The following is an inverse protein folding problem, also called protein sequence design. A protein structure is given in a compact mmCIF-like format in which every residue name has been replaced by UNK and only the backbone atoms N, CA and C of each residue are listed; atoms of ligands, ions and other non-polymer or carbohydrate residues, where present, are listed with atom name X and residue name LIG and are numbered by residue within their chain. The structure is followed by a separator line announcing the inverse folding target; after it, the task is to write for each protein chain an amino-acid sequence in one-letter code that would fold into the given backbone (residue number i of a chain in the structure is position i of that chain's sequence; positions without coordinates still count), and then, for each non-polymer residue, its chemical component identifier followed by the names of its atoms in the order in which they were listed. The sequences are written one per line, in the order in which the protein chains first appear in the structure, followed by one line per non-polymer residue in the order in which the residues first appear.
data_IF_483477765667
#
_entry.id   IF_483477765667
#
_cell.length_a   1.000
_cell.length_b   1.000
_cell.length_c   1.000
_cell.angle_alpha   90.00
_cell.angle_beta   90.00
_cell.angle_gamma   90.00
#
_symmetry.space_group_name_H-M   'P 1'
#
loop_
_entity.id
_entity.type
_entity.pdbx_description
1 polymer ?
#
# COMPACT_ATOMS: atom_id res chain seq x y z
N UNK A 1 3.78 -11.65 -32.51
CA UNK A 1 2.82 -10.84 -33.57
C UNK A 1 2.37 -9.11 -33.12
N UNK A 2 2.61 -8.37 -34.43
CA UNK A 2 2.18 -7.01 -34.21
C UNK A 2 3.16 -6.12 -33.07
N UNK A 3 4.32 -6.63 -33.04
CA UNK A 3 5.53 -6.03 -32.69
C UNK A 3 6.46 -5.34 -33.45
N UNK A 4 6.38 -4.16 -33.82
CA UNK A 4 7.07 -3.10 -34.63
C UNK A 4 8.33 -3.40 -34.63
N UNK A 5 8.80 -3.37 -35.54
CA UNK A 5 10.54 -3.33 -35.88
C UNK A 5 11.59 -1.96 -35.38
N UNK A 6 11.83 -2.23 -34.63
CA UNK A 6 12.75 -0.92 -34.08
C UNK A 6 11.59 -0.59 -32.59
N UNK A 7 10.96 -1.30 -31.91
CA UNK A 7 10.11 -0.75 -30.75
C UNK A 7 11.18 -0.57 -29.56
N UNK A 8 10.91 0.16 -28.96
CA UNK A 8 12.14 0.38 -27.35
C UNK A 8 11.79 -0.54 -26.08
N UNK A 9 12.70 -1.00 -26.07
CA UNK A 9 12.47 -2.00 -24.90
C UNK A 9 13.51 -1.96 -23.58
N UNK A 10 13.16 -1.62 -22.66
CA UNK A 10 14.04 -1.03 -21.13
C UNK A 10 14.58 -2.25 -20.93
N UNK A 11 16.10 -2.49 -20.57
CA UNK A 11 16.83 -3.71 -20.33
C UNK A 11 17.91 -3.12 -18.82
N UNK A 12 18.18 -3.54 -17.78
CA UNK A 12 18.58 -3.06 -16.63
C UNK A 12 19.55 -4.90 -16.00
N UNK A 13 20.62 -4.58 -16.72
CA UNK A 13 21.20 -6.00 -16.41
C UNK A 13 23.17 -5.98 -16.68
N UNK A 14 23.53 -6.44 -15.37
CA UNK A 14 25.21 -6.49 -15.66
C UNK A 14 25.82 -7.50 -16.56
N UNK A 15 25.09 -8.56 -16.61
CA UNK A 15 25.61 -9.14 -17.96
C UNK A 15 25.26 -9.50 -19.00
N UNK A 16 25.38 -9.89 -20.14
CA UNK A 16 24.43 -9.96 -21.38
C UNK A 16 24.90 -11.44 -21.89
N UNK A 17 23.83 -12.00 -22.75
CA UNK A 17 23.81 -13.31 -23.29
C UNK A 17 24.67 -13.20 -24.70
N UNK A 18 25.59 -13.78 -24.89
CA UNK A 18 27.00 -13.79 -25.98
C UNK A 18 26.09 -14.85 -26.95
N UNK A 19 26.15 -16.00 -26.42
CA UNK A 19 25.58 -16.91 -27.56
C UNK A 19 24.12 -18.02 -27.25
N UNK A 20 23.71 -18.49 -27.91
CA UNK A 20 21.84 -19.32 -27.72
C UNK A 20 22.52 -20.32 -27.54
N UNK A 21 21.76 -21.90 -27.27
CA UNK A 21 22.28 -23.14 -27.55
C UNK A 21 21.39 -23.37 -28.96
N UNK A 22 22.08 -24.43 -29.57
CA UNK A 22 21.44 -25.22 -30.37
C UNK A 22 20.24 -24.90 -31.18
N UNK A 23 19.13 -25.75 -29.73
CA UNK A 23 18.29 -25.87 -29.55
C UNK A 23 17.18 -24.44 -29.44
N UNK A 24 18.11 -23.44 -29.87
CA UNK A 24 17.15 -22.15 -29.82
C UNK A 24 17.30 -21.13 -30.74
N UNK A 25 16.28 -20.27 -31.38
CA UNK A 25 16.01 -19.51 -32.61
C UNK A 25 16.35 -18.60 -31.88
N UNK A 26 17.40 -17.19 -32.59
CA UNK A 26 16.74 -15.79 -32.07
C UNK A 26 16.09 -15.17 -33.14
N UNK A 27 15.03 -14.31 -31.77
CA UNK A 27 13.66 -13.92 -32.10
C UNK A 27 14.23 -12.20 -32.64
N UNK A 28 15.21 -11.70 -31.41
CA UNK A 28 15.60 -10.43 -31.28
C UNK A 28 16.58 -10.16 -30.54
N UNK A 29 17.77 -8.94 -31.49
CA UNK A 29 18.29 -7.83 -30.79
C UNK A 29 18.49 -6.96 -30.71
N UNK A 30 19.10 -5.96 -30.03
CA UNK A 30 19.25 -4.39 -30.71
C UNK A 30 20.62 -4.04 -30.68
N UNK A 31 20.83 -2.38 -30.68
CA UNK A 31 21.92 -2.09 -31.48
C UNK A 31 23.84 -2.64 -30.60
N UNK A 32 22.61 -2.81 -29.11
CA UNK A 32 23.85 -3.41 -28.09
C UNK A 32 24.07 -4.50 -27.61
N UNK A 33 23.12 -5.19 -27.75
CA UNK A 33 22.46 -6.87 -27.24
C UNK A 33 22.07 -7.46 -28.23
N UNK A 34 23.05 -8.06 -28.61
CA UNK A 34 22.70 -9.63 -29.74
C UNK A 34 21.62 -10.26 -29.34
N UNK A 35 21.54 -10.60 -28.60
CA UNK A 35 20.64 -11.59 -28.30
C UNK A 35 19.80 -10.92 -26.78
N UNK A 36 18.51 -10.52 -27.44
CA UNK A 36 17.23 -9.91 -26.40
C UNK A 36 16.46 -10.70 -26.37
N UNK A 37 16.12 -11.27 -27.40
CA UNK A 37 15.06 -12.62 -27.12
C UNK A 37 15.53 -13.96 -28.30
N UNK A 38 15.04 -15.12 -27.13
CA UNK A 38 14.99 -16.25 -28.34
C UNK A 38 14.04 -17.24 -27.58
N UNK A 39 13.60 -18.54 -28.61
CA UNK A 39 13.09 -19.53 -28.54
C UNK A 39 13.27 -20.89 -29.15
N UNK A 40 12.71 -21.60 -28.24
CA UNK A 40 12.88 -23.06 -28.59
C UNK A 40 11.49 -23.80 -28.80
N UNK A 41 11.28 -24.81 -29.65
CA UNK A 41 9.72 -25.36 -29.64
C UNK A 41 9.59 -26.16 -28.83
N UNK A 42 8.33 -26.98 -28.70
CA UNK A 42 7.96 -28.09 -27.94
C UNK A 42 8.56 -29.57 -27.59
N UNK A 43 9.48 -29.61 -29.01
CA UNK A 43 10.07 -31.36 -29.15
C UNK A 43 11.26 -30.89 -28.41
N UNK A 44 12.36 -29.82 -27.96
CA UNK A 44 13.16 -29.74 -27.67
C UNK A 44 12.63 -29.98 -25.63
N UNK A 45 11.97 -29.41 -25.08
CA UNK A 45 11.83 -29.41 -23.55
C UNK A 45 10.24 -29.30 -23.13
N UNK A 46 9.23 -30.39 -24.41
CA UNK A 46 8.13 -30.80 -23.63
C UNK A 46 7.32 -29.70 -23.97
N UNK A 47 7.40 -28.20 -23.89
CA UNK A 47 6.36 -27.12 -24.45
C UNK A 47 7.34 -26.27 -25.08
N UNK A 48 6.64 -25.13 -25.72
CA UNK A 48 7.71 -23.74 -26.04
C UNK A 48 8.34 -23.15 -25.30
N UNK A 49 9.55 -22.88 -25.53
CA UNK A 49 10.14 -21.76 -23.99
C UNK A 49 10.45 -20.68 -25.27
N UNK A 50 10.37 -19.21 -24.31
CA UNK A 50 10.78 -18.08 -24.82
C UNK A 50 11.46 -17.23 -23.33
N UNK A 51 12.53 -16.60 -24.20
CA UNK A 51 13.38 -16.14 -23.13
C UNK A 51 13.60 -14.69 -23.64
N UNK A 52 13.15 -13.60 -22.77
CA UNK A 52 13.80 -12.26 -23.07
C UNK A 52 14.54 -11.61 -21.86
N UNK A 53 15.39 -11.03 -22.42
CA UNK A 53 16.37 -10.20 -21.36
C UNK A 53 15.83 -8.17 -21.09
N UNK A 54 15.40 -8.64 -21.56
CA UNK A 54 14.27 -6.90 -20.99
C UNK A 54 13.30 -7.19 -20.24
N UNK A 55 12.60 -5.82 -20.02
CA UNK A 55 11.33 -5.94 -18.89
C UNK A 55 10.36 -5.83 -19.72
N UNK A 56 9.33 -6.36 -20.23
CA UNK A 56 8.07 -6.12 -21.25
C UNK A 56 6.96 -5.43 -20.31
N UNK A 57 6.97 -5.28 -18.72
CA UNK A 57 6.32 -4.72 -17.53
C UNK A 57 6.67 -3.40 -17.62
N UNK A 58 7.91 -2.72 -17.84
CA UNK A 58 7.75 -1.51 -17.69
C UNK A 58 7.15 -0.64 -18.35
N UNK A 59 6.98 0.55 -17.99
CA UNK A 59 6.93 1.98 -19.22
C UNK A 59 7.69 1.71 -19.90
N UNK A 60 8.83 2.17 -19.96
CA UNK A 60 9.99 2.13 -20.89
C UNK A 60 10.06 1.01 -22.09
N UNK A 61 9.13 0.05 -21.73
CA UNK A 61 9.53 -0.95 -22.87
C UNK A 61 7.84 -0.49 -23.29
N UNK A 62 7.81 -0.14 -24.61
CA UNK A 62 6.84 0.92 -25.59
C UNK A 62 5.77 -0.67 -26.14
N UNK A 63 5.93 -1.35 -26.45
CA UNK A 63 4.86 -2.51 -26.54
C UNK A 63 4.86 -3.63 -25.62
N UNK A 64 5.75 -3.42 -24.23
CA UNK A 64 5.83 -4.78 -23.47
C UNK A 64 4.30 -5.54 -23.27
N UNK A 65 3.11 -4.38 -23.45
CA UNK A 65 2.13 -4.95 -22.68
C UNK A 65 1.72 -6.52 -24.25
N UNK A 66 1.85 -5.80 -25.30
CA UNK A 66 1.72 -6.54 -26.85
C UNK A 66 2.52 -8.23 -26.42
N UNK A 67 3.59 -7.87 -26.15
CA UNK A 67 4.57 -8.43 -25.51
C UNK A 67 4.06 -9.90 -25.03
N UNK A 68 3.43 -9.28 -23.97
CA UNK A 68 2.84 -10.14 -22.47
C UNK A 68 1.40 -10.94 -23.13
N UNK A 69 0.87 -10.00 -24.52
CA UNK A 69 -0.64 -10.34 -24.80
C UNK A 69 -0.35 -11.46 -25.55
N UNK A 70 0.42 -11.73 -26.16
CA UNK A 70 1.21 -12.41 -27.21
C UNK A 70 1.56 -13.96 -26.50
N UNK A 71 2.56 -13.80 -25.93
CA UNK A 71 2.85 -14.86 -24.50
C UNK A 71 1.23 -15.72 -23.65
N UNK A 72 0.77 -14.22 -23.52
CA UNK A 72 -0.53 -14.97 -22.56
C UNK A 72 -1.68 -15.74 -23.59
N UNK A 73 -1.98 -15.27 -24.60
CA UNK A 73 -3.22 -15.52 -25.42
C UNK A 73 -2.59 -16.33 -26.76
N UNK A 74 -1.54 -15.64 -27.27
CA UNK A 74 -1.22 -16.85 -28.47
C UNK A 74 -0.18 -18.32 -28.63
N UNK A 75 0.42 -17.72 -27.47
CA UNK A 75 0.83 -19.35 -26.76
C UNK A 75 0.96 -19.75 -25.29
N UNK A 76 0.37 -19.54 -24.62
CA UNK A 76 -0.15 -20.15 -23.53
C UNK A 76 -1.84 -20.37 -24.06
N UNK A 77 -2.36 -20.06 -24.79
CA UNK A 77 -3.84 -20.16 -25.05
C UNK A 77 -4.39 -19.97 -23.91
N UNK A 78 -4.44 -18.55 -22.77
CA UNK A 78 -4.91 -17.90 -21.80
C UNK A 78 -6.08 -17.66 -22.57
N UNK A 79 -7.69 -17.74 -21.73
CA UNK A 79 -8.78 -17.41 -22.17
C UNK A 79 -9.45 -16.47 -21.87
N UNK A 80 -8.43 -15.65 -20.89
CA UNK A 80 -8.98 -14.21 -20.39
C UNK A 80 -10.13 -13.88 -19.45
N UNK A 81 -10.90 -15.09 -19.55
CA UNK A 81 -12.30 -14.91 -19.16
C UNK A 81 -12.43 -14.41 -17.23
N UNK A 82 -11.20 -14.40 -16.47
CA UNK A 82 -11.21 -13.73 -15.32
C UNK A 82 -12.36 -12.53 -15.18
N UNK A 83 -13.06 -12.41 -14.49
CA UNK A 83 -13.83 -10.89 -13.94
C UNK A 83 -13.97 -10.91 -12.59
N UNK A 84 -13.86 -9.61 -11.85
CA UNK A 84 -14.15 -9.62 -10.73
C UNK A 84 -15.43 -10.30 -9.99
N UNK A 85 -16.66 -10.19 -10.90
CA UNK A 85 -17.79 -10.91 -10.30
C UNK A 85 -17.78 -12.16 -10.34
N UNK A 86 -17.24 -13.26 -11.59
CA UNK A 86 -16.44 -14.96 -11.58
C UNK A 86 -15.57 -14.69 -9.74
N UNK A 87 -14.82 -13.59 -9.46
CA UNK A 87 -13.66 -13.94 -8.76
C UNK A 87 -14.93 -13.91 -7.56
N UNK A 88 -15.74 -12.98 -7.44
CA UNK A 88 -16.60 -12.81 -6.00
C UNK A 88 -17.43 -13.94 -5.87
N UNK A 89 -17.95 -14.47 -6.46
CA UNK A 89 -18.75 -15.69 -6.60
C UNK A 89 -18.35 -16.77 -6.35
N UNK A 90 -16.67 -17.14 -6.66
CA UNK A 90 -16.53 -18.20 -6.42
C UNK A 90 -15.43 -18.14 -5.20
N UNK A 91 -14.38 -17.42 -4.92
CA UNK A 91 -14.11 -16.81 -3.48
C UNK A 91 -14.96 -17.09 -2.46
N UNK A 92 -16.37 -16.48 -2.80
CA UNK A 92 -17.20 -16.52 -1.79
C UNK A 92 -17.82 -17.81 -1.50
N UNK A 93 -17.69 -18.64 -2.54
CA UNK A 93 -18.56 -20.42 -2.47
C UNK A 93 -17.12 -21.07 -1.55
N UNK A 94 -15.64 -20.57 -2.31
CA UNK A 94 -14.73 -21.28 -1.35
C UNK A 94 -14.76 -21.13 0.00
N UNK A 95 -15.20 -19.76 0.80
CA UNK A 95 -14.81 -19.19 1.87
C UNK A 95 -16.43 -19.75 2.75
N UNK A 96 -17.23 -20.39 2.35
CA UNK A 96 -18.70 -21.05 2.94
C UNK A 96 -17.78 -22.16 2.81
N UNK A 97 -17.17 -22.73 1.74
CA UNK A 97 -17.18 -24.55 1.90
C UNK A 97 -15.59 -24.46 3.65
N UNK A 98 -14.85 -23.66 3.38
CA UNK A 98 -13.74 -23.80 4.41
C UNK A 98 -13.75 -23.58 5.95
N UNK A 99 -14.73 -22.50 5.82
CA UNK A 99 -14.93 -21.54 7.29
C UNK A 99 -16.39 -22.31 7.39
N UNK A 100 -17.17 -23.40 7.08
CA UNK A 100 -18.23 -23.56 7.61
C UNK A 100 -19.27 -22.96 8.84
N UNK A 101 -19.58 -23.14 10.00
CA UNK A 101 -20.26 -22.32 10.91
C UNK A 101 -18.96 -22.00 11.99
N UNK A 102 -17.92 -21.97 11.73
CA UNK A 102 -16.98 -20.96 12.32
C UNK A 102 -16.70 -19.97 12.58
N UNK A 103 -16.19 -18.64 13.02
CA UNK A 103 -15.86 -17.96 13.02
C UNK A 103 -14.75 -16.98 13.04
N UNK A 104 -15.06 -15.56 12.18
CA UNK A 104 -13.17 -15.48 11.68
C UNK A 104 -13.28 -13.94 12.59
N UNK A 105 -12.33 -13.76 13.20
CA UNK A 105 -12.03 -12.60 13.31
C UNK A 105 -10.68 -11.71 12.79
N UNK A 106 -11.07 -10.28 12.35
CA UNK A 106 -10.61 -9.84 11.46
C UNK A 106 -9.98 -8.48 11.84
N UNK A 107 -8.93 -7.73 11.58
CA UNK A 107 -8.28 -6.46 12.22
C UNK A 107 -8.86 -5.96 10.65
N UNK A 108 -8.89 -4.64 10.72
CA UNK A 108 -9.18 -3.84 9.65
C UNK A 108 -8.67 -2.31 9.92
N UNK A 109 -7.53 -1.86 8.71
CA UNK A 109 -6.76 -0.58 8.98
C UNK A 109 -6.97 0.51 8.23
N UNK A 110 -8.31 0.32 7.83
CA UNK A 110 -8.95 1.50 6.94
C UNK A 110 -8.46 1.71 5.84
N UNK A 111 -7.83 0.86 5.03
CA UNK A 111 -6.88 0.20 3.96
C UNK A 111 -8.20 -0.33 3.49
N UNK A 112 -7.56 0.12 1.77
CA UNK A 112 -8.68 -0.60 0.54
C UNK A 112 -8.42 -2.57 0.80
N UNK A 113 -7.45 -2.95 1.10
CA UNK A 113 -7.34 -4.52 1.08
C UNK A 113 -8.05 -5.05 2.40
N UNK A 114 -7.47 -4.48 3.57
CA UNK A 114 -8.41 -5.21 4.66
C UNK A 114 -10.14 -4.91 4.58
N UNK A 115 -10.20 -3.82 3.81
CA UNK A 115 -12.04 -3.81 3.28
C UNK A 115 -12.41 -4.70 3.01
N UNK A 116 -11.85 -4.88 1.17
CA UNK A 116 -12.19 -5.57 0.22
C UNK A 116 -12.17 -7.24 1.15
N UNK A 117 -11.24 -7.36 1.44
CA UNK A 117 -10.88 -8.98 2.28
C UNK A 117 -12.20 -9.73 2.88
N UNK A 118 -12.59 -8.03 4.16
CA UNK A 118 -13.59 -8.25 5.01
C UNK A 118 -14.89 -8.15 4.14
N UNK A 119 -15.46 -7.73 3.31
CA UNK A 119 -16.41 -7.28 2.50
C UNK A 119 -16.73 -9.00 1.71
N UNK A 120 -15.85 -9.66 1.00
CA UNK A 120 -15.37 -11.04 0.62
C UNK A 120 -16.40 -11.64 1.59
N UNK A 121 -15.66 -11.72 3.22
CA UNK A 121 -15.95 -13.09 3.67
C UNK A 121 -17.25 -12.54 4.52
N UNK A 122 -17.47 -11.29 5.06
CA UNK A 122 -19.42 -10.74 4.80
C UNK A 122 -20.55 -11.21 4.20
N UNK A 123 -19.33 -11.66 3.16
CA UNK A 123 -20.56 -11.97 1.75
C UNK A 123 -20.71 -13.79 2.48
N UNK A 124 -19.35 -14.43 2.53
CA UNK A 124 -19.57 -15.37 2.80
C UNK A 124 -20.14 -15.92 4.17
N UNK A 125 -19.75 -15.47 5.07
CA UNK A 125 -20.57 -16.13 6.43
C UNK A 125 -21.04 -15.05 7.48
N UNK A 126 -21.67 -13.89 7.05
CA UNK A 126 -22.37 -12.91 7.32
C UNK A 126 -21.81 -12.18 8.68
N UNK A 127 -22.67 -12.46 9.73
CA UNK A 127 -22.55 -11.95 11.47
C UNK A 127 -21.70 -12.61 11.62
N UNK A 128 -20.77 -14.07 11.61
CA UNK A 128 -19.51 -14.69 12.18
C UNK A 128 -18.70 -14.51 12.08
N UNK A 129 -18.63 -13.06 11.03
CA UNK A 129 -17.31 -12.10 10.96
C UNK A 129 -17.15 -10.83 11.95
N UNK A 130 -16.18 -10.94 12.74
CA UNK A 130 -16.08 -9.99 13.83
C UNK A 130 -14.68 -9.23 13.41
N UNK A 131 -14.86 -8.07 13.24
CA UNK A 131 -13.83 -6.94 12.96
C UNK A 131 -13.46 -6.00 13.99
N UNK A 132 -12.38 -5.99 13.74
CA UNK A 132 -11.58 -4.63 14.75
C UNK A 132 -11.24 -3.31 14.49
N UNK A 133 -10.97 -2.64 14.38
CA UNK A 133 -10.15 -0.77 13.98
C UNK A 133 -10.39 -0.53 15.44
N UNK A 134 -8.73 -0.39 15.20
CA UNK A 134 -8.23 0.20 16.30
C UNK A 134 -7.37 1.46 16.08
N UNK A 135 -7.96 2.52 16.85
CA UNK A 135 -7.57 3.72 16.76
C UNK A 135 -5.78 3.69 17.65
N UNK A 136 -5.04 4.04 16.92
CA UNK A 136 -3.49 4.04 17.44
C UNK A 136 -3.09 5.16 17.98
N UNK A 137 -4.25 6.28 17.68
CA UNK A 137 -3.98 7.68 18.12
C UNK A 137 -2.62 8.40 16.53
N UNK A 138 -2.34 7.44 15.89
CA UNK A 138 -1.67 8.36 14.91
C UNK A 138 -2.31 8.02 13.36
N UNK A 139 -3.66 8.04 13.28
CA UNK A 139 -4.76 8.18 12.07
C UNK A 139 -4.39 9.37 12.38
N UNK A 140 -5.02 9.80 10.55
CA UNK A 140 -5.09 11.02 10.07
C UNK A 140 -6.54 12.07 10.95
N UNK A 141 -6.36 13.23 11.07
CA UNK A 141 -7.91 14.13 11.68
C UNK A 141 -9.20 13.46 11.04
N UNK A 142 -9.91 12.81 12.56
CA UNK A 142 -11.09 11.91 11.72
C UNK A 142 -11.50 11.15 11.42
N UNK A 143 -10.29 10.19 11.40
CA UNK A 143 -10.26 9.25 10.63
C UNK A 143 -10.89 7.76 11.12
N UNK A 144 -10.70 7.96 12.36
CA UNK A 144 -11.13 6.79 13.48
C UNK A 144 -13.03 7.26 12.91
N UNK A 145 -13.44 7.71 13.45
CA UNK A 145 -14.74 8.15 13.28
C UNK A 145 -14.99 7.82 11.39
N UNK A 146 -14.78 8.27 10.83
CA UNK A 146 -15.20 8.40 9.38
C UNK A 146 -15.47 6.86 8.78
N UNK A 147 -13.87 6.04 9.11
CA UNK A 147 -13.93 4.84 9.03
C UNK A 147 -15.21 3.75 9.26
N UNK A 148 -15.17 3.88 10.81
CA UNK A 148 -15.95 3.33 11.34
C UNK A 148 -17.42 3.40 10.85
N UNK A 149 -17.94 5.07 10.33
CA UNK A 149 -19.11 5.00 9.68
C UNK A 149 -19.33 4.56 8.38
N UNK A 150 -18.22 4.64 7.78
CA UNK A 150 -17.93 3.77 6.38
C UNK A 150 -18.62 2.39 6.61
N UNK A 151 -17.85 1.77 7.40
CA UNK A 151 -18.24 0.18 7.73
C UNK A 151 -19.36 -0.08 8.18
N UNK A 152 -20.00 0.57 8.75
CA UNK A 152 -21.42 0.67 9.38
C UNK A 152 -22.17 0.64 8.16
N UNK A 153 -22.21 1.64 7.31
CA UNK A 153 -22.84 1.75 6.24
C UNK A 153 -23.00 0.90 5.26
N UNK A 154 -21.33 0.00 5.45
CA UNK A 154 -21.44 -1.39 4.32
C UNK A 154 -21.81 -2.64 5.21
N UNK A 155 -22.56 -2.15 6.28
CA UNK A 155 -22.95 -3.54 7.12
C UNK A 155 -22.20 -4.39 7.83
N UNK A 156 -21.01 -3.90 7.90
CA UNK A 156 -19.64 -4.87 8.48
C UNK A 156 -19.91 -4.41 10.03
N UNK A 157 -19.95 -5.56 10.83
CA UNK A 157 -19.83 -6.00 12.20
C UNK A 157 -18.38 -5.49 12.44
N UNK A 158 -18.10 -4.42 12.81
CA UNK A 158 -16.90 -3.64 13.29
C UNK A 158 -17.16 -3.40 15.15
N UNK A 159 -16.04 -3.69 15.45
CA UNK A 159 -15.77 -3.13 16.58
C UNK A 159 -14.66 -1.87 16.84
N UNK A 160 -14.65 -0.59 17.20
CA UNK A 160 -13.50 0.42 17.01
C UNK A 160 -13.03 0.37 18.72
N UNK A 161 -12.35 0.39 18.65
CA UNK A 161 -11.10 0.19 19.88
C UNK A 161 -9.68 1.42 19.85
N UNK A 162 -10.50 2.07 21.26
CA UNK A 162 -9.49 3.19 21.42
C UNK A 162 -8.28 2.91 22.34
N UNK A 163 -7.28 2.96 21.69
CA UNK A 163 -6.04 2.18 22.40
C UNK A 163 -4.81 3.55 22.52
N UNK A 164 -5.10 4.91 21.68
CA UNK A 164 -4.41 5.97 22.13
C UNK A 164 -3.65 5.99 23.02
N UNK A 165 -4.01 6.11 24.15
CA UNK A 165 -2.78 6.11 25.71
C UNK A 165 -1.51 4.93 25.58
N UNK A 166 -2.34 3.81 25.26
CA UNK A 166 -0.98 2.70 25.00
C UNK A 166 -0.06 2.98 24.07
N UNK A 167 -0.35 3.45 22.81
CA UNK A 167 0.52 3.66 21.71
C UNK A 167 1.60 4.76 22.12
N UNK A 168 0.91 5.90 22.66
CA UNK A 168 1.41 7.32 23.05
C UNK A 168 2.64 6.81 24.25
N UNK A 169 2.15 6.03 25.29
CA UNK A 169 2.86 5.67 26.76
C UNK A 169 4.42 4.25 26.20
N UNK A 170 4.06 3.59 24.90
CA UNK A 170 5.21 2.63 23.88
C UNK A 170 5.95 3.41 23.37
N UNK A 171 5.45 4.47 22.74
CA UNK A 171 6.44 5.86 22.10
C UNK A 171 7.42 7.01 22.58
N UNK A 172 6.97 6.80 23.67
CA UNK A 172 7.45 8.27 24.74
C UNK A 172 9.09 8.07 24.56
N UNK A 173 9.36 9.09 24.02
CA UNK A 173 11.22 9.30 23.98
C UNK A 173 11.70 8.80 23.13
N UNK A 174 11.00 8.06 21.85
CA UNK A 174 11.33 7.06 20.63
C UNK A 174 11.60 7.84 19.71
N UNK A 175 13.10 7.80 19.19
CA UNK A 175 13.29 8.78 18.40
C UNK A 175 13.48 8.05 16.69
N UNK A 176 14.39 6.08 16.99
CA UNK A 176 14.48 6.08 15.82
C UNK A 176 13.33 5.54 15.00
N UNK A 177 13.72 5.85 13.95
CA UNK A 177 12.33 5.04 12.75
C UNK A 177 11.55 3.64 13.11
N UNK A 178 13.01 2.63 13.40
CA UNK A 178 12.90 1.29 12.86
C UNK A 178 12.15 1.04 14.12
N UNK A 179 12.76 1.64 15.77
CA UNK A 179 12.13 1.30 16.63
C UNK A 179 10.35 1.69 17.28
N UNK A 180 10.17 3.13 16.55
CA UNK A 180 9.01 3.16 16.45
C UNK A 180 8.01 2.16 15.49
N UNK A 181 8.12 2.04 14.64
CA UNK A 181 7.75 0.72 13.68
C UNK A 181 7.44 -0.56 14.61
N UNK A 182 8.26 -0.62 15.29
CA UNK A 182 8.42 -2.31 16.20
C UNK A 182 7.52 -2.25 17.09
N UNK A 183 7.49 -0.98 17.82
CA UNK A 183 6.80 -0.67 18.76
C UNK A 183 5.24 -0.67 18.72
N UNK A 184 4.99 0.36 17.55
CA UNK A 184 3.84 0.12 16.56
C UNK A 184 2.96 -1.03 16.44
N UNK A 185 3.90 -1.96 15.76
CA UNK A 185 3.63 -3.30 15.87
C UNK A 185 3.34 -4.05 16.69
N UNK A 186 4.23 -4.15 17.60
CA UNK A 186 3.82 -4.93 18.84
C UNK A 186 2.42 -4.69 19.72
N UNK A 187 2.79 -3.27 20.33
CA UNK A 187 1.33 -2.18 20.86
C UNK A 187 0.42 -3.17 20.40
N UNK A 188 0.04 -3.22 18.68
CA UNK A 188 -1.20 -3.13 17.83
C UNK A 188 -1.62 -4.86 18.21
N UNK A 189 -0.21 -5.59 18.69
CA UNK A 189 -0.65 -7.20 18.72
C UNK A 189 -0.99 -7.62 19.88
N UNK A 190 -0.77 -6.70 20.88
CA UNK A 190 -1.32 -6.26 22.42
C UNK A 190 -2.26 -6.32 22.55
N UNK A 191 -2.62 -5.54 21.88
CA UNK A 191 -4.19 -4.76 21.99
C UNK A 191 -5.27 -5.81 21.37
N UNK A 192 -5.05 -6.38 19.86
CA UNK A 192 -5.51 -7.13 19.50
C UNK A 192 -5.75 -8.44 19.96
N UNK A 193 -4.88 -8.85 20.63
CA UNK A 193 -4.92 -10.12 21.70
C UNK A 193 -5.27 -9.90 22.31
N UNK A 194 -5.89 -8.37 23.45
CA UNK A 194 -6.53 -8.52 24.51
C UNK A 194 -7.65 -8.31 24.32
N UNK A 195 -8.36 -7.84 23.13
CA UNK A 195 -9.37 -7.75 22.87
C UNK A 195 -9.83 -8.86 22.43
N UNK A 196 -9.47 -9.82 21.53
CA UNK A 196 -9.56 -11.16 20.99
C UNK A 196 -10.02 -12.24 22.10
N UNK A 197 -9.17 -12.21 23.24
CA UNK A 197 -9.21 -12.86 24.06
C UNK A 197 -11.03 -12.68 24.99
N UNK A 198 -11.89 -11.62 24.82
CA UNK A 198 -13.23 -10.94 24.98
C UNK A 198 -14.20 -11.89 24.40
N UNK A 199 -13.67 -12.40 23.04
CA UNK A 199 -14.70 -13.01 21.71
C UNK A 199 -14.64 -14.49 22.01
N UNK A 200 -16.25 -15.04 22.20
CA UNK A 200 -15.85 -16.21 22.62
C UNK A 200 -15.96 -17.46 21.33
N UNK A 201 -15.32 -18.31 20.79
CA UNK A 201 -15.54 -19.07 19.85
C UNK A 201 -14.84 -18.57 18.36
N UNK A 202 -13.95 -18.10 18.70
CA UNK A 202 -13.01 -17.58 17.20
C UNK A 202 -12.37 -18.73 17.17
N UNK A 203 -11.99 -19.30 15.69
CA UNK A 203 -11.26 -20.09 15.08
C UNK A 203 -10.33 -19.71 13.55
N UNK A 204 -10.88 -18.72 12.94
CA UNK A 204 -9.96 -18.03 12.12
C UNK A 204 -9.75 -16.53 12.28
N UNK A 205 -8.34 -16.33 11.61
CA UNK A 205 -8.36 -15.04 11.22
C UNK A 205 -8.21 -15.10 9.94
N UNK A 206 -8.95 -13.80 9.88
CA UNK A 206 -9.19 -12.74 8.45
C UNK A 206 -7.83 -12.17 7.84
N UNK A 207 -7.30 -12.21 6.68
CA UNK A 207 -6.06 -11.14 6.26
C UNK A 207 -6.58 -10.78 4.92
N UNK A 208 -6.01 -9.25 4.61
CA UNK A 208 -5.85 -8.31 3.56
C UNK A 208 -4.44 -8.99 3.10
N UNK A 209 -3.85 -10.24 3.06
CA UNK A 209 -2.80 -10.35 2.34
C UNK A 209 -2.87 -9.73 0.84
N UNK A 210 -1.97 -9.59 -0.19
CA UNK A 210 -2.55 -9.70 -1.15
C UNK A 210 -0.74 -10.93 -2.44
N UNK A 211 -1.32 -11.12 -3.47
CA UNK A 211 -0.12 -10.95 -3.83
C UNK A 211 1.51 -10.74 -3.84
N UNK A 212 1.69 -9.25 -3.73
CA UNK A 212 2.67 -8.97 -3.55
C UNK A 212 3.47 -8.69 -2.21
N UNK A 213 2.35 -8.90 -1.19
CA UNK A 213 3.05 -9.09 -0.29
C UNK A 213 4.12 -10.89 0.14
N UNK A 214 3.02 -11.68 -0.58
CA UNK A 214 3.52 -13.22 -0.71
C UNK A 214 4.75 -13.34 -1.06
N UNK A 215 4.99 -12.25 -2.32
CA UNK A 215 6.17 -12.53 -3.63
C UNK A 215 7.59 -11.91 -2.63
N UNK A 216 7.01 -10.49 -1.68
CA UNK A 216 8.46 -9.85 -1.05
C UNK A 216 8.94 -10.87 0.75
N UNK A 217 7.82 -11.66 1.08
CA UNK A 217 8.14 -12.83 2.23
C UNK A 217 8.67 -13.51 1.98
N UNK A 218 8.80 -13.84 0.53
CA UNK A 218 9.72 -15.14 0.53
C UNK A 218 11.12 -14.43 0.12
N UNK A 219 11.71 -14.45 1.44
CA UNK A 219 13.39 -14.34 1.46
C UNK A 219 13.90 -15.56 0.33
N UNK A 220 14.58 -14.95 -1.12
CA UNK A 220 15.47 -15.28 -1.75
C UNK A 220 16.33 -15.54 -1.09
N UNK A 221 17.14 -16.66 -1.00
CA UNK A 221 18.91 -16.66 -0.39
C UNK A 221 19.62 -15.56 -1.34
N UNK A 222 20.19 -14.29 -0.55
CA UNK A 222 20.81 -13.36 -1.73
C UNK A 222 20.96 -12.28 -0.31
N UNK A 223 21.95 -11.42 -0.36
CA UNK A 223 22.58 -10.32 0.33
C UNK A 223 21.13 -9.21 0.01
N UNK A 224 20.21 -9.23 -0.09
CA UNK A 224 19.29 -8.31 0.03
C UNK A 224 18.56 -8.50 1.15
N UNK A 225 18.57 -7.56 2.07
CA UNK A 225 17.88 -7.44 2.92
C UNK A 225 16.62 -7.78 3.18
N UNK A 226 15.38 -8.80 3.56
CA UNK A 226 14.17 -8.94 3.84
C UNK A 226 13.75 -6.94 3.85
N UNK A 227 13.06 -6.76 2.40
CA UNK A 227 12.46 -5.27 2.77
C UNK A 227 11.26 -4.74 3.40
N UNK A 228 10.54 -5.93 4.06
CA UNK A 228 8.98 -5.67 4.89
C UNK A 228 8.76 -6.82 5.73
N UNK A 229 9.06 -6.68 6.72
CA UNK A 229 9.00 -7.59 7.78
C UNK A 229 7.31 -7.21 8.49
N UNK A 230 6.78 -5.58 8.11
CA UNK A 230 5.65 -5.36 8.39
C UNK A 230 4.29 -5.51 8.03
N UNK A 231 4.04 -6.28 7.33
CA UNK A 231 2.59 -6.15 6.40
C UNK A 231 1.90 -7.87 7.32
N UNK A 232 2.66 -8.92 7.73
CA UNK A 232 1.77 -9.49 8.37
C UNK A 232 1.75 -9.47 9.84
N UNK A 233 0.98 -9.63 10.84
CA UNK A 233 0.37 -9.69 11.88
C UNK A 233 1.19 -10.94 12.69
N UNK A 234 2.59 -11.33 11.93
CA UNK A 234 3.52 -12.46 11.83
C UNK A 234 3.69 -12.62 13.68
N UNK A 235 3.39 -14.14 14.40
CA UNK A 235 3.22 -14.17 15.50
C UNK A 235 1.39 -14.37 16.48
N UNK A 236 0.73 -13.22 15.34
CA UNK A 236 -0.84 -13.46 16.15
C UNK A 236 -1.27 -15.11 15.79
N UNK A 237 -0.87 -16.11 15.00
CA UNK A 237 -1.97 -17.20 14.74
C UNK A 237 -1.41 -17.92 15.68
N UNK A 238 0.19 -17.86 15.78
CA UNK A 238 0.87 -18.93 16.66
C UNK A 238 0.19 -18.68 18.28
N UNK A 239 -0.02 -17.62 18.78
CA UNK A 239 -0.09 -17.69 20.28
C UNK A 239 -1.59 -17.35 20.22
N UNK A 240 -2.51 -17.38 19.35
CA UNK A 240 -3.76 -17.89 19.36
C UNK A 240 -4.70 -19.04 19.02
N UNK A 241 -3.62 -19.57 18.43
CA UNK A 241 -3.81 -21.09 17.27
C UNK A 241 -5.01 -20.93 16.39
N UNK A 242 -5.15 -19.79 15.99
CA UNK A 242 -6.10 -19.40 14.87
C UNK A 242 -5.56 -19.84 13.54
N UNK A 243 -6.20 -20.72 12.75
CA UNK A 243 -6.30 -20.84 11.50
C UNK A 243 -6.13 -19.51 10.41
N UNK A 244 -5.54 -19.44 9.23
CA UNK A 244 -5.75 -18.09 8.39
C UNK A 244 -6.59 -18.18 7.33
N UNK A 245 -7.15 -16.95 6.87
CA UNK A 245 -7.70 -16.90 5.81
C UNK A 245 -7.52 -15.53 4.81
N UNK A 246 -6.91 -16.27 4.04
CA UNK A 246 -6.72 -14.57 3.11
C UNK A 246 -7.47 -14.85 1.67
N UNK A 247 -8.05 -13.94 1.63
CA UNK A 247 -9.08 -14.09 0.50
C UNK A 247 -8.70 -13.49 -0.64
N UNK A 248 -7.39 -12.16 -0.36
CA UNK A 248 -6.67 -11.59 -1.72
C UNK A 248 -5.86 -11.78 -2.03
N UNK A 249 -5.21 -13.42 -1.37
CA UNK A 249 -3.78 -13.84 -1.50
C UNK A 249 -3.22 -13.70 -3.17
N UNK A 250 -4.17 -13.87 -3.64
CA UNK A 250 -3.91 -14.40 -5.31
C UNK A 250 -4.35 -13.06 -6.63
N UNK A 251 -4.53 -12.15 -5.76
CA UNK A 251 -4.74 -10.77 -6.38
C UNK A 251 -3.81 -9.87 -6.53
N UNK A 252 -3.15 -9.29 -7.20
CA UNK A 252 -2.41 -7.71 -7.38
C UNK A 252 -3.81 -6.84 -6.96
N UNK A 253 -2.97 -5.22 -6.78
CA UNK A 253 -3.53 -4.15 -6.14
C UNK A 253 -4.59 -4.10 -7.03
N UNK A 254 -4.46 -3.46 -8.45
CA UNK A 254 -5.30 -2.92 -8.91
C UNK A 254 -7.00 -3.87 -9.05
N UNK A 255 -6.74 -5.52 -9.23
CA UNK A 255 -7.58 -6.53 -9.28
C UNK A 255 -8.48 -6.24 -7.95
N UNK A 256 -7.45 -6.24 -6.45
CA UNK A 256 -8.54 -6.00 -5.71
C UNK A 256 -9.21 -4.78 -5.64
N UNK A 257 -8.76 -3.58 -6.16
CA UNK A 257 -9.66 -2.24 -6.49
C UNK A 257 -10.86 -2.92 -7.32
N UNK A 258 -10.83 -3.10 -8.18
CA UNK A 258 -11.74 -3.79 -9.13
C UNK A 258 -12.59 -4.45 -8.76
N UNK A 259 -12.29 -6.01 -7.62
CA UNK A 259 -13.38 -6.38 -7.06
C UNK A 259 -13.81 -5.44 -5.77
N UNK A 260 -13.52 -4.58 -5.14
CA UNK A 260 -13.84 -3.73 -4.43
C UNK A 260 -15.23 -3.19 -5.03
N UNK A 261 -15.00 -2.84 -6.08
CA UNK A 261 -16.06 -1.77 -6.95
C UNK A 261 -17.21 -2.82 -6.94
N UNK A 262 -17.09 -4.44 -7.59
CA UNK A 262 -18.03 -4.99 -7.67
C UNK A 262 -18.66 -5.58 -6.58
N UNK A 263 -18.33 -5.33 -5.14
CA UNK A 263 -18.43 -5.24 -3.94
C UNK A 263 -19.37 -4.10 -3.39
N UNK A 264 -19.68 -3.03 -3.90
CA UNK A 264 -19.77 -2.03 -3.62
C UNK A 264 -19.28 -1.21 -2.98
N UNK A 265 -18.05 -1.65 -2.35
CA UNK A 265 -17.40 -0.77 -1.71
C UNK A 265 -17.20 0.63 -1.95
N UNK A 266 -17.19 1.35 -0.93
CA UNK A 266 -17.41 2.59 -1.26
C UNK A 266 -15.93 3.52 -1.87
N UNK A 267 -15.78 4.34 -2.75
CA UNK A 267 -15.34 4.73 -3.23
C UNK A 267 -14.38 5.98 -2.55
N UNK A 268 -14.70 6.32 -1.71
CA UNK A 268 -13.86 6.98 -1.15
C UNK A 268 -13.09 6.39 0.08
N UNK A 269 -13.19 4.83 0.25
CA UNK A 269 -12.28 3.82 0.47
C UNK A 269 -11.50 3.49 -0.81
N UNK A 270 -11.83 2.90 -1.67
CA UNK A 270 -11.34 2.40 -2.73
C UNK A 270 -10.32 3.38 -3.60
N UNK A 271 -10.49 4.59 -3.44
CA UNK A 271 -9.67 5.89 -3.50
C UNK A 271 -8.94 6.29 -3.25
N UNK A 272 -8.51 6.18 -1.81
CA UNK A 272 -7.48 6.20 -0.61
C UNK A 272 -6.36 6.25 -0.97
N UNK A 273 -5.69 7.20 -0.65
CA UNK A 273 -3.80 7.13 -1.15
C UNK A 273 -3.20 6.19 -0.13
N UNK A 274 -2.64 5.60 -0.68
CA UNK A 274 -1.68 4.65 0.50
C UNK A 274 -1.53 5.32 1.91
N UNK A 275 -1.80 4.63 2.91
CA UNK A 275 -1.55 4.93 4.29
C UNK A 275 -0.52 4.23 4.85
N UNK A 276 0.44 4.50 5.37
CA UNK A 276 1.35 3.03 6.03
C UNK A 276 0.98 2.69 7.27
N UNK A 277 1.37 1.37 7.83
CA UNK A 277 0.87 1.08 8.83
C UNK A 277 1.04 1.62 10.04
N UNK A 278 2.58 2.36 10.40
CA UNK A 278 2.47 3.41 11.76
C UNK A 278 1.84 4.28 11.33
N UNK A 279 1.00 5.07 11.03
CA UNK A 279 0.55 6.06 10.27
C UNK A 279 1.32 7.45 10.58
N UNK A 280 0.90 8.25 11.00
CA UNK A 280 1.25 9.93 11.21
C UNK A 280 2.45 9.43 12.51
N UNK A 281 3.08 8.19 12.70
CA UNK A 281 4.07 8.22 13.75
C UNK A 281 5.48 8.35 13.20
N UNK A 282 5.41 7.67 11.29
CA UNK A 282 6.36 7.91 10.85
C UNK A 282 6.90 9.41 10.06
N UNK A 283 5.79 10.20 10.20
CA UNK A 283 5.50 11.58 9.46
C UNK A 283 6.14 12.47 10.76
N UNK A 284 6.12 11.97 12.02
CA UNK A 284 6.85 13.07 13.16
C UNK A 284 8.19 12.77 13.58
N UNK A 285 8.89 13.48 12.65
CA UNK A 285 10.25 13.42 12.71
C UNK A 285 11.07 13.49 14.12
N UNK A 286 11.40 12.33 14.62
CA UNK A 286 12.13 12.37 16.57
C UNK A 286 10.82 11.70 17.05
N UNK A 287 10.67 12.31 18.30
CA UNK A 287 9.85 11.60 19.40
C UNK A 287 8.15 12.05 19.59
N UNK A 288 7.14 11.61 19.45
CA UNK A 288 5.94 11.56 19.43
C UNK A 288 5.33 11.72 20.67
N UNK A 289 4.64 13.07 20.46
CA UNK A 289 3.69 13.38 21.51
C UNK A 289 2.43 13.60 21.44
N UNK A 290 0.71 13.46 21.86
CA UNK A 290 0.10 13.92 21.92
C UNK A 290 -0.22 15.04 20.99
N UNK A 291 0.61 16.18 21.54
CA UNK A 291 0.53 17.65 20.80
C UNK A 291 0.99 17.60 18.91
N UNK A 292 2.08 16.39 19.02
CA UNK A 292 2.33 16.59 18.04
C UNK A 292 1.59 16.09 17.01
N UNK A 293 1.35 15.15 17.37
CA UNK A 293 0.10 14.35 16.42
C UNK A 293 -1.04 15.27 15.97
N UNK A 294 -1.40 15.69 17.49
CA UNK A 294 -2.29 17.18 16.82
C UNK A 294 -2.17 17.92 16.05
N UNK A 295 -0.89 18.33 16.01
CA UNK A 295 -0.47 19.63 14.83
C UNK A 295 -0.73 19.41 13.45
N UNK A 296 0.35 17.65 13.68
CA UNK A 296 0.09 17.30 12.24
C UNK A 296 -1.01 17.05 11.29
N UNK A 297 -2.16 16.29 12.44
CA UNK A 297 -3.45 16.28 12.14
C UNK A 297 -4.35 17.46 11.29
N UNK A 298 -4.20 18.76 11.97
CA UNK A 298 -4.15 19.69 11.21
C UNK A 298 -3.77 20.21 10.20
N UNK A 299 -2.41 20.15 9.84
CA UNK A 299 -1.58 20.50 9.04
C UNK A 299 -2.04 19.38 7.54
N UNK A 300 -2.08 18.23 7.89
CA UNK A 300 -2.31 17.20 6.91
C UNK A 300 -3.78 17.57 6.31
N UNK A 301 -4.86 17.68 7.28
CA UNK A 301 -6.12 17.65 7.18
C UNK A 301 -6.49 19.00 5.81
N UNK A 302 -5.30 19.72 6.21
CA UNK A 302 -5.57 21.40 5.51
C UNK A 302 -5.00 20.99 3.91
N UNK A 303 -4.07 20.22 3.86
CA UNK A 303 -3.10 19.54 2.57
C UNK A 303 -4.01 18.72 1.71
N UNK A 304 -4.85 17.78 2.52
CA UNK A 304 -5.65 16.46 1.87
C UNK A 304 -6.62 17.49 1.19
N UNK A 305 -7.61 17.94 2.24
CA UNK A 305 -8.74 18.64 1.25
C UNK A 305 -8.42 20.14 0.47
N UNK A 306 -7.21 20.66 1.01
CA UNK A 306 -7.03 21.54 -1.10
C UNK A 306 -6.58 20.57 -1.64
N UNK A 307 -6.01 18.93 -1.72
CA UNK A 307 -6.00 18.31 -3.13
C UNK A 307 -7.43 18.22 -3.62
N UNK A 308 -8.07 18.00 -3.15
CA UNK A 308 -9.71 17.50 -3.24
C UNK A 308 -10.16 18.84 -3.82
N UNK A 309 -10.02 19.63 -3.12
CA UNK A 309 -11.21 20.89 -3.63
C UNK A 309 -10.24 21.41 -4.86
N UNK A 310 -9.46 21.22 -5.23
CA UNK A 310 -8.50 21.72 -5.94
C UNK A 310 -8.10 20.80 -7.54
N UNK A 311 -8.97 19.46 -7.77
CA UNK A 311 -9.33 18.16 -8.14
C UNK A 311 -7.79 17.43 -8.70
N UNK A 312 -6.89 17.43 -7.26
CA UNK A 312 -5.86 17.21 -7.49
C UNK A 312 -5.49 15.71 -6.89
N UNK A 313 -6.10 15.29 -5.71
CA UNK A 313 -6.46 14.25 -5.00
C UNK A 313 -5.76 12.53 -6.01
N UNK A 314 -6.94 12.74 -6.61
CA UNK A 314 -6.97 11.53 -7.92
C UNK A 314 -5.51 11.60 -8.52
N UNK A 315 -4.67 12.91 -8.87
CA UNK A 315 -3.81 12.87 -9.85
C UNK A 315 -2.24 12.27 -8.71
N UNK A 316 -2.51 12.60 -7.85
CA UNK A 316 -0.98 11.88 -6.99
C UNK A 316 -1.57 10.65 -6.22
N UNK A 317 -0.30 9.90 -6.42
CA UNK A 317 -0.74 8.81 -6.33
C UNK A 317 -0.68 8.30 -4.03
N UNK A 318 0.29 9.71 -3.61
CA UNK A 318 0.28 9.51 -2.31
C UNK A 318 0.31 10.61 -2.34
N UNK A 319 -0.04 11.46 -1.04
CA UNK A 319 0.17 12.83 -0.50
C UNK A 319 -0.07 12.70 1.23
N UNK A 320 1.24 13.53 1.69
CA UNK A 320 0.79 13.48 3.39
C UNK A 320 1.80 14.93 3.74
N UNK A 321 1.25 15.23 5.24
CA UNK A 321 2.17 16.54 5.86
C UNK A 321 3.30 15.66 6.30
N UNK A 322 4.88 16.11 7.01
CA UNK A 322 5.75 15.70 7.63
C UNK A 322 6.06 16.66 8.78
N UNK A 323 5.97 16.19 9.71
CA UNK A 323 6.43 17.26 11.32
C UNK A 323 7.96 17.24 11.49
N UNK A 324 8.50 18.45 11.01
CA UNK A 324 9.75 18.55 11.25
C UNK A 324 10.44 19.08 12.43
N UNK A 325 11.83 18.36 13.04
CA UNK A 325 12.36 18.52 14.31
C UNK A 325 13.03 20.00 14.53
N UNK A 326 12.50 20.79 13.94
CA UNK A 326 13.23 22.04 13.94
C UNK A 326 12.38 23.18 14.18
N UNK A 327 12.84 24.12 14.74
CA UNK A 327 11.88 25.40 15.09
C UNK A 327 12.52 26.43 14.50
N UNK A 328 11.94 27.59 13.42
CA UNK A 328 12.44 28.41 13.01
C UNK A 328 11.48 29.92 13.21
N UNK A 329 12.34 30.90 13.36
CA UNK A 329 11.71 32.35 13.23
C UNK A 329 10.74 32.79 12.22
N UNK A 330 9.61 33.27 12.87
CA UNK A 330 8.55 33.53 12.32
C UNK A 330 8.14 35.24 12.56
N UNK A 331 7.61 35.85 11.86
CA UNK A 331 6.60 37.51 12.16
C UNK A 331 5.27 37.31 12.36
N UNK A 332 4.50 37.12 12.96
CA UNK A 332 3.00 36.99 13.32
C UNK A 332 2.41 38.49 14.02
N UNK A 333 2.11 39.32 12.94
CA UNK A 333 1.77 40.70 13.33
C UNK A 333 2.65 40.98 13.91
N UNK A 334 2.75 41.44 14.97
CA UNK A 334 3.99 42.52 15.65
C UNK A 334 4.81 42.14 16.44
N UNK A 335 4.70 40.28 16.76
CA UNK A 335 5.48 39.40 17.43
C UNK A 335 6.00 38.60 16.35
N UNK A 336 7.14 38.16 17.05
CA UNK A 336 7.96 36.98 16.61
C UNK A 336 7.95 35.77 17.04
N UNK A 337 7.41 35.01 16.67
CA UNK A 337 7.21 33.46 16.65
C UNK A 337 8.42 32.66 16.35
N UNK A 338 8.43 31.39 17.42
CA UNK A 338 9.50 30.63 17.14
C UNK A 338 8.79 29.28 16.86
N UNK A 339 9.02 28.97 15.96
CA UNK A 339 7.43 27.27 16.02
C UNK A 339 8.13 26.33 14.97
N UNK A 340 7.43 24.99 14.71
CA UNK A 340 7.66 24.59 13.99
C UNK A 340 7.46 24.39 12.61
N UNK A 341 8.28 23.42 11.52
CA UNK A 341 8.30 23.76 9.98
C UNK A 341 7.40 22.27 9.49
N UNK A 342 6.93 22.28 8.95
CA UNK A 342 5.96 20.91 8.26
C UNK A 342 6.91 20.79 6.81
N UNK A 343 6.98 19.71 5.73
CA UNK A 343 6.86 19.66 4.92
C UNK A 343 5.82 19.08 4.05
N UNK A 344 5.06 19.72 3.30
CA UNK A 344 4.65 18.62 2.17
C UNK A 344 5.27 17.49 1.19
N UNK A 345 4.69 16.65 1.16
CA UNK A 345 5.35 15.74 0.26
C UNK A 345 4.00 14.88 -0.45
N UNK A 346 4.32 15.47 -1.84
CA UNK A 346 3.13 14.40 -2.90
C UNK A 346 4.25 14.10 -4.24
N UNK A 347 3.81 12.66 -4.51
CA UNK A 347 4.39 11.74 -5.42
C UNK A 347 3.42 11.28 -6.33
N UNK A 348 3.89 10.65 -7.46
CA UNK A 348 3.29 9.81 -8.80
C UNK A 348 4.18 8.89 -8.27
N UNK A 349 4.00 7.58 -8.53
CA UNK A 349 3.96 6.07 -9.03
C UNK A 349 2.71 5.56 -9.31
N UNK A 350 3.43 4.43 -9.91
CA UNK A 350 2.28 3.42 -10.25
C UNK A 350 2.93 1.70 -9.68
N UNK A 351 3.34 1.48 -8.91
CA UNK A 351 3.52 0.24 -8.22
C UNK A 351 4.73 1.07 -6.71
N UNK A 352 4.95 2.25 -6.22
CA UNK A 352 5.99 2.52 -5.34
C UNK A 352 6.96 2.19 -5.11
N UNK A 353 7.77 1.08 -5.96
CA UNK A 353 9.29 1.24 -6.71
C UNK A 353 9.58 2.32 -6.59
N UNK A 354 9.20 2.70 -7.83
CA UNK A 354 9.80 4.38 -8.01
C UNK A 354 8.72 5.50 -7.97
N UNK A 355 9.04 6.60 -7.73
CA UNK A 355 8.58 7.76 -7.43
C UNK A 355 8.74 8.85 -7.90
N UNK A 356 8.46 9.99 -8.67
CA UNK A 356 8.57 10.90 -9.09
C UNK A 356 7.89 12.09 -7.94
N UNK A 357 8.34 13.37 -7.49
CA UNK A 357 7.76 13.84 -6.54
C UNK A 357 6.72 14.76 -7.97
N UNK A 358 5.27 15.37 -7.28
CA UNK A 358 4.52 15.51 -7.82
C UNK A 358 4.37 17.07 -8.30
N UNK A 359 3.97 17.70 -9.44
CA UNK A 359 4.70 19.11 -9.67
C UNK A 359 3.53 19.86 -9.38
N UNK A 360 2.29 20.02 -8.31
CA UNK A 360 1.46 20.57 -8.13
C UNK A 360 1.74 22.35 -8.28
N UNK A 361 0.68 22.85 -9.03
CA UNK A 361 0.57 23.91 -9.10
C UNK A 361 1.12 25.14 -7.50
N UNK A 362 1.85 26.44 -8.13
CA UNK A 362 2.27 27.17 -7.41
C UNK A 362 1.37 27.69 -6.22
N UNK A 363 0.29 28.10 -7.07
CA UNK A 363 -0.82 29.05 -6.65
C UNK A 363 -1.45 27.86 -5.41
N UNK A 364 -1.62 26.75 -5.82
CA UNK A 364 -1.92 25.71 -4.84
C UNK A 364 -1.49 25.66 -3.90
N UNK A 365 0.21 25.83 -4.00
CA UNK A 365 1.05 25.36 -2.88
C UNK A 365 1.22 26.83 -1.65
N UNK A 366 1.09 27.85 -2.34
CA UNK A 366 0.90 29.34 -1.81
C UNK A 366 -0.48 29.27 -1.09
N UNK A 367 -1.89 28.70 -1.14
CA UNK A 367 -2.92 28.52 -1.25
C UNK A 367 -2.74 27.82 0.54
N UNK A 368 -2.17 26.39 0.38
CA UNK A 368 -2.28 25.54 1.08
C UNK A 368 -0.96 26.26 2.44
N UNK A 369 0.32 26.59 1.85
CA UNK A 369 1.28 27.01 3.16
C UNK A 369 0.65 28.18 3.88
N UNK A 370 -0.69 29.05 3.17
CA UNK A 370 -0.81 30.57 3.60
C UNK A 370 -2.20 29.46 4.54
N UNK A 371 -2.84 28.64 4.11
CA UNK A 371 -4.07 28.29 5.16
C UNK A 371 -3.69 27.29 6.60
N UNK A 372 -2.14 26.54 6.41
CA UNK A 372 -1.70 25.74 7.31
C UNK A 372 -0.89 26.87 8.58
N UNK A 373 -0.02 28.13 8.28
CA UNK A 373 0.46 29.04 8.68
C UNK A 373 -0.81 29.74 9.70
N UNK A 374 -1.48 30.36 8.81
CA UNK A 374 -2.82 30.86 9.36
C UNK A 374 -3.73 29.61 10.52
N UNK A 375 -4.04 29.01 10.23
CA UNK A 375 -5.20 27.74 10.66
C UNK A 375 -4.34 26.99 11.72
N UNK A 376 -3.34 26.48 12.38
CA UNK A 376 -2.37 25.87 12.84
C UNK A 376 -1.53 25.79 13.97
N UNK A 377 -1.78 26.91 14.97
CA UNK A 377 -0.60 27.52 15.91
C UNK A 377 0.31 26.42 16.19
N UNK A 378 1.41 27.05 15.44
CA UNK A 378 2.86 26.20 16.24
C UNK A 378 3.65 25.44 15.20
N UNK A 379 2.95 26.03 13.75
CA UNK A 379 3.38 25.99 12.52
C UNK A 379 3.58 27.25 11.98
N UNK A 380 4.85 27.85 11.52
CA UNK A 380 4.75 29.25 11.22
C UNK A 380 5.74 28.52 9.87
N UNK A 381 6.02 28.00 8.89
CA UNK A 381 6.82 27.48 7.82
C UNK A 381 6.57 26.36 7.25
N UNK A 382 6.08 26.20 6.09
CA UNK A 382 5.83 24.92 4.69
C UNK A 382 6.64 24.95 3.88
N UNK A 383 7.20 23.52 3.67
CA UNK A 383 8.28 23.47 2.88
C UNK A 383 7.78 21.88 1.65
N UNK A 384 8.06 21.93 0.57
CA UNK A 384 7.70 21.29 0.05
C UNK A 384 8.57 20.17 -0.39
N UNK A 385 8.82 19.22 -0.86
CA UNK A 385 9.87 17.89 -1.29
C UNK A 385 9.81 17.50 -2.67
N UNK A 386 10.77 17.62 -2.78
CA UNK A 386 11.22 17.75 -4.75
C UNK A 386 11.75 16.43 -4.65
N UNK A 387 12.10 15.73 -3.96
CA UNK A 387 13.12 14.34 -3.99
C UNK A 387 12.18 13.01 -4.95
N UNK A 388 12.91 12.32 -5.57
CA UNK A 388 12.38 10.90 -6.35
C UNK A 388 13.09 9.99 -5.84
N UNK A 389 12.46 8.94 -5.62
CA UNK A 389 12.72 7.55 -5.25
C UNK A 389 13.13 6.61 -6.54
N UNK A 390 14.48 6.33 -6.46
CA UNK A 390 15.37 6.92 -5.65
C UNK A 390 15.89 7.88 -6.20
N UNK A 391 16.81 8.35 -5.28
CA UNK A 391 17.38 8.03 -4.30
C UNK A 391 16.54 8.27 -2.95
N UNK A 392 15.91 8.88 -2.77
CA UNK A 392 15.17 9.42 -1.24
C UNK A 392 13.81 8.47 -1.33
N UNK A 393 12.83 8.08 -0.36
CA UNK A 393 11.92 7.19 0.07
C UNK A 393 10.53 7.71 -0.22
N UNK A 394 9.52 7.20 -0.52
CA UNK A 394 8.05 7.83 -0.19
C UNK A 394 8.14 8.93 0.99
N UNK A 395 8.24 7.65 2.26
CA UNK A 395 8.13 8.33 3.52
C UNK A 395 9.37 8.81 3.79
N UNK A 396 9.16 9.32 5.08
CA UNK A 396 10.46 10.28 5.58
C UNK A 396 11.63 9.42 6.41
N UNK A 397 10.64 8.36 7.32
CA UNK A 397 11.21 7.46 8.16
C UNK A 397 10.28 5.91 7.67
#
# INVERSE_FOLDING_TARGET
NDIPKGSQVWMSHGDTIMEIPEQFELLAGTESVDVAAFKADADAFGAPVYCIQFHPEVTHSLDGRQVLQNFAYDICGCSGDWTPAAFVEETVAELREKIGDEHVLMALSGGVDSTVAASLLDHAIGDRLICFFVDNGLLRKNEFEEVLHSYKDMGLNVKGIDAKERFYKALAGVTDPEEKRKLIGRTFIEVFEAEAAKVDEIEWLGQGTIYPDVIESVSVHGPSATIKSHHNVGGLPEKLHLKIVEPLRMLFKDEVRRVGKELDVPRNILGRHPFPGPGLGIRILGDISPEKVGLLQEADAIFINNLKKFDLYDKVWQAGTILLPIHSVGVMGDERTYEQAVALRAVESLDGMTAEWSRLPHDFLATVSSEIINNVKGINRVVYDISTKPPATIEWE
#
